data_IF_195740776694
#
_entry.id   IF_195740776694
#
_cell.length_a   1.000
_cell.length_b   1.000
_cell.length_c   1.000
_cell.angle_alpha   90.00
_cell.angle_beta   90.00
_cell.angle_gamma   90.00
#
_symmetry.space_group_name_H-M   'P 1'
#
loop_
_entity.id
_entity.type
_entity.pdbx_description
1 polymer ?
#
# COMPACT_ATOMS: atom_id res chain seq x y z
N UNK A 1 -55.27 32.72 -75.30
CA UNK A 1 -53.68 32.94 -76.23
C UNK A 1 -53.48 33.37 -74.44
N UNK A 2 -53.02 32.07 -73.10
CA UNK A 2 -52.57 32.89 -72.14
C UNK A 2 -50.89 32.42 -71.95
N UNK A 3 -49.86 33.78 -71.58
CA UNK A 3 -48.74 33.60 -71.52
C UNK A 3 -48.32 32.36 -70.44
N UNK A 4 -47.91 31.55 -70.40
CA UNK A 4 -47.51 30.88 -69.06
C UNK A 4 -46.00 31.90 -68.37
N UNK A 5 -45.88 32.71 -67.54
CA UNK A 5 -44.57 33.03 -67.22
C UNK A 5 -44.09 31.91 -66.23
N UNK A 6 -42.31 31.32 -66.45
CA UNK A 6 -41.84 30.47 -66.06
C UNK A 6 -41.44 31.63 -64.52
N UNK A 7 -40.98 31.27 -63.64
CA UNK A 7 -40.38 31.34 -62.73
C UNK A 7 -38.84 31.32 -62.70
N UNK A 8 -38.18 32.35 -62.68
CA UNK A 8 -36.41 32.68 -62.46
C UNK A 8 -36.23 31.74 -61.15
N UNK A 9 -35.45 30.92 -61.39
CA UNK A 9 -34.52 29.58 -60.61
C UNK A 9 -33.47 31.22 -59.69
N UNK A 10 -33.75 30.96 -58.47
CA UNK A 10 -32.83 31.85 -57.64
C UNK A 10 -31.36 30.97 -57.39
N UNK A 11 -30.35 31.76 -57.19
CA UNK A 11 -28.90 31.65 -56.92
C UNK A 11 -29.01 30.41 -56.32
N UNK A 12 -28.44 29.31 -56.22
CA UNK A 12 -27.61 28.70 -55.51
C UNK A 12 -26.88 28.85 -54.73
N UNK A 13 -26.37 29.08 -53.13
CA UNK A 13 -25.51 30.01 -52.84
C UNK A 13 -24.50 28.29 -52.56
N UNK A 14 -23.42 28.58 -52.63
CA UNK A 14 -22.34 27.27 -52.75
C UNK A 14 -21.50 27.82 -51.22
N UNK A 15 -21.95 26.57 -50.42
CA UNK A 15 -21.34 26.98 -48.79
C UNK A 15 -19.82 26.60 -49.27
N UNK A 16 -18.96 27.45 -49.19
CA UNK A 16 -17.65 26.94 -49.39
C UNK A 16 -17.51 27.17 -48.08
N UNK A 17 -17.30 25.73 -47.43
CA UNK A 17 -17.01 25.41 -45.88
C UNK A 17 -15.14 25.76 -45.98
N UNK A 18 -15.28 26.99 -45.46
CA UNK A 18 -13.97 27.34 -44.77
C UNK A 18 -13.21 26.14 -43.69
N UNK A 19 -13.08 25.27 -44.59
CA UNK A 19 -12.39 24.44 -43.21
C UNK A 19 -11.54 24.55 -43.42
N UNK A 20 -10.53 25.38 -43.45
CA UNK A 20 -8.74 25.61 -43.50
C UNK A 20 -8.62 25.30 -41.49
N UNK A 21 -8.33 23.69 -41.43
CA UNK A 21 -7.49 22.84 -40.65
C UNK A 21 -6.19 24.20 -40.03
N UNK A 22 -6.47 23.86 -39.11
CA UNK A 22 -5.15 24.83 -38.40
C UNK A 22 -3.91 24.36 -38.88
N UNK A 23 -2.75 25.18 -39.40
CA UNK A 23 -1.93 24.54 -40.25
C UNK A 23 -0.69 23.66 -38.79
N UNK A 24 -0.56 22.67 -39.15
CA UNK A 24 -0.20 21.37 -38.71
C UNK A 24 1.10 21.78 -37.32
N UNK A 25 2.06 22.90 -37.67
CA UNK A 25 2.99 23.31 -36.62
C UNK A 25 2.25 23.92 -35.53
N UNK A 26 0.74 24.72 -35.97
CA UNK A 26 -0.13 25.46 -34.93
C UNK A 26 -0.67 24.66 -33.42
N UNK A 27 -0.93 23.16 -34.15
CA UNK A 27 -1.34 22.19 -33.53
C UNK A 27 -0.07 21.82 -33.36
N UNK A 28 0.45 21.24 -33.21
CA UNK A 28 2.21 20.68 -32.64
C UNK A 28 2.46 21.04 -31.92
N UNK A 29 2.31 23.06 -31.65
CA UNK A 29 2.85 23.78 -30.89
C UNK A 29 1.94 23.72 -29.82
N UNK A 30 0.52 23.89 -29.69
CA UNK A 30 -0.76 23.35 -28.98
C UNK A 30 -0.23 21.70 -28.29
N UNK A 31 0.14 21.27 -28.66
CA UNK A 31 -0.25 19.81 -27.59
C UNK A 31 0.75 19.44 -27.46
N UNK A 32 2.30 20.36 -27.21
CA UNK A 32 3.34 20.74 -26.75
C UNK A 32 3.05 21.23 -25.88
N UNK A 33 2.40 22.64 -25.84
CA UNK A 33 2.47 23.29 -24.55
C UNK A 33 1.49 22.44 -23.54
N UNK A 34 0.34 22.06 -24.35
CA UNK A 34 -0.60 21.10 -23.54
C UNK A 34 0.26 20.31 -22.75
N UNK A 35 0.85 19.20 -22.86
CA UNK A 35 1.55 18.36 -22.85
C UNK A 35 2.95 18.66 -21.23
N UNK A 36 3.37 19.89 -21.81
CA UNK A 36 4.27 21.17 -20.88
C UNK A 36 3.24 21.32 -19.50
N UNK A 37 2.21 22.21 -20.12
CA UNK A 37 1.57 22.39 -18.88
C UNK A 37 0.70 21.12 -17.88
N UNK A 38 0.60 20.20 -18.77
CA UNK A 38 -0.15 18.65 -17.81
C UNK A 38 0.96 18.28 -17.37
N UNK A 39 2.42 17.94 -17.16
CA UNK A 39 3.81 17.82 -16.68
C UNK A 39 3.52 18.31 -15.91
N UNK A 40 3.50 20.17 -15.76
CA UNK A 40 3.75 20.93 -14.56
C UNK A 40 2.79 20.72 -13.46
N UNK A 41 1.60 20.77 -14.06
CA UNK A 41 0.15 20.80 -13.19
C UNK A 41 0.25 19.17 -12.06
N UNK A 42 1.29 18.26 -12.36
CA UNK A 42 1.12 16.90 -12.39
C UNK A 42 2.31 16.70 -11.35
N UNK A 43 3.52 17.72 -11.36
CA UNK A 43 4.42 17.30 -10.88
C UNK A 43 4.70 16.72 -9.77
N UNK A 44 3.68 17.51 -8.67
CA UNK A 44 3.90 16.35 -7.16
C UNK A 44 3.05 15.31 -7.31
N UNK A 45 2.67 14.63 -7.98
CA UNK A 45 2.20 13.48 -8.05
C UNK A 45 3.47 12.56 -8.80
N UNK A 46 4.27 13.13 -9.94
CA UNK A 46 5.24 13.10 -10.43
C UNK A 46 6.65 12.22 -9.27
N UNK A 47 6.40 13.49 -8.76
CA UNK A 47 7.59 13.31 -7.59
C UNK A 47 6.93 12.42 -6.67
N UNK A 48 6.09 12.11 -6.06
CA UNK A 48 5.79 11.04 -6.04
C UNK A 48 5.57 9.72 -6.10
N UNK A 49 5.11 9.89 -6.91
CA UNK A 49 5.07 8.65 -8.16
C UNK A 49 6.94 7.69 -7.81
N UNK A 50 8.15 8.92 -8.28
CA UNK A 50 9.27 8.60 -8.32
C UNK A 50 9.58 8.09 -6.76
N UNK A 51 9.37 8.61 -5.74
CA UNK A 51 9.73 7.76 -4.29
C UNK A 51 9.45 6.76 -4.66
N UNK A 52 8.36 6.90 -4.82
CA UNK A 52 7.35 5.31 -4.47
C UNK A 52 8.17 4.04 -5.34
N UNK A 53 9.13 4.11 -6.25
CA UNK A 53 9.76 3.27 -7.10
C UNK A 53 11.21 2.70 -6.23
N UNK A 54 11.49 1.70 -6.22
CA UNK A 54 12.56 1.18 -5.70
C UNK A 54 13.96 1.99 -5.66
N UNK A 55 14.55 1.26 -4.68
CA UNK A 55 15.78 2.07 -4.63
C UNK A 55 16.76 1.75 -6.00
N UNK A 56 17.45 2.84 -7.01
CA UNK A 56 18.39 2.61 -8.00
C UNK A 56 18.10 3.56 -9.33
N UNK A 57 18.59 3.19 -9.80
CA UNK A 57 19.28 4.67 -10.77
C UNK A 57 17.63 5.01 -11.77
N UNK A 58 16.93 3.87 -12.19
CA UNK A 58 15.77 4.91 -12.28
C UNK A 58 14.94 5.38 -11.67
N UNK A 59 14.44 5.60 -10.51
CA UNK A 59 14.30 6.18 -9.05
C UNK A 59 15.14 7.80 -8.75
N UNK A 60 16.87 7.02 -9.31
CA UNK A 60 17.13 8.68 -8.89
C UNK A 60 17.07 9.61 -10.00
N UNK A 61 17.36 9.08 -11.20
CA UNK A 61 17.09 9.94 -12.36
C UNK A 61 15.33 10.23 -12.45
N UNK A 62 14.27 9.49 -11.83
CA UNK A 62 13.19 10.18 -12.04
C UNK A 62 13.20 11.50 -10.84
N UNK A 63 13.39 11.14 -9.81
CA UNK A 63 13.36 12.31 -8.73
C UNK A 63 14.50 13.64 -9.62
N UNK A 64 15.67 13.41 -9.89
CA UNK A 64 17.00 14.19 -10.57
C UNK A 64 15.33 15.61 -11.74
N UNK A 65 14.72 14.75 -12.66
CA UNK A 65 14.39 15.46 -13.56
C UNK A 65 12.93 15.86 -12.69
N UNK A 66 12.11 14.96 -12.24
CA UNK A 66 10.75 15.77 -11.54
C UNK A 66 10.60 16.71 -10.25
N UNK A 67 11.96 16.67 -9.68
CA UNK A 67 12.02 17.21 -8.34
C UNK A 67 12.51 19.08 -8.81
N UNK A 68 13.10 19.33 -9.66
CA UNK A 68 13.45 20.75 -9.97
C UNK A 68 11.61 21.26 -10.59
N UNK A 69 11.67 20.18 -11.19
CA UNK A 69 9.85 21.05 -11.61
C UNK A 69 8.81 20.95 -11.29
N UNK A 70 8.48 20.21 -10.14
CA UNK A 70 7.72 20.47 -8.73
C UNK A 70 8.43 21.98 -8.27
N UNK A 71 9.46 21.86 -8.15
CA UNK A 71 9.75 23.32 -6.89
C UNK A 71 9.48 24.06 -7.65
N UNK A 72 10.00 24.37 -9.21
CA UNK A 72 9.81 25.31 -9.73
C UNK A 72 7.78 25.39 -10.19
N UNK A 73 7.11 24.52 -10.43
CA UNK A 73 5.74 24.42 -10.33
C UNK A 73 5.00 25.12 -8.88
N UNK A 74 5.33 25.16 -7.93
CA UNK A 74 5.59 25.37 -6.38
C UNK A 74 5.57 26.76 -6.56
N UNK A 75 6.58 27.00 -6.45
CA UNK A 75 7.06 28.64 -6.89
C UNK A 75 5.92 29.58 -7.74
N UNK A 76 5.54 28.49 -8.97
CA UNK A 76 5.05 29.44 -9.31
C UNK A 76 3.30 29.70 -9.23
N UNK A 77 3.20 28.83 -8.23
CA UNK A 77 1.71 28.41 -7.80
C UNK A 77 1.30 27.98 -8.65
N UNK A 78 1.41 26.97 -9.49
CA UNK A 78 0.53 26.63 -10.41
C UNK A 78 -0.25 25.25 -10.42
N UNK A 79 0.60 24.61 -8.39
CA UNK A 79 -0.29 23.50 -7.53
C UNK A 79 -1.21 23.54 -7.07
N UNK A 80 -1.52 24.94 -7.27
CA UNK A 80 -2.85 25.29 -6.65
C UNK A 80 -4.15 24.93 -6.74
N UNK A 81 -4.19 25.04 -7.91
CA UNK A 81 -6.01 24.45 -8.95
C UNK A 81 -6.18 23.07 -8.34
N UNK A 82 -4.97 22.19 -8.28
CA UNK A 82 -5.39 20.77 -8.42
C UNK A 82 -5.69 20.55 -7.01
N UNK A 83 -5.24 21.15 -5.69
CA UNK A 83 -5.57 21.01 -4.25
C UNK A 83 -6.73 22.26 -4.30
N UNK A 84 -7.11 22.94 -4.90
CA UNK A 84 -8.29 23.59 -4.83
C UNK A 84 -9.54 22.62 -5.32
N UNK A 85 -9.20 22.12 -6.44
CA UNK A 85 -10.25 21.33 -7.09
C UNK A 85 -10.80 19.97 -6.29
N UNK A 86 -9.56 19.34 -5.55
CA UNK A 86 -9.52 18.44 -4.71
C UNK A 86 -10.90 18.54 -3.16
N UNK A 87 -10.33 19.78 -2.52
CA UNK A 87 -11.08 20.13 -1.92
C UNK A 87 -12.64 20.60 -1.98
N UNK A 88 -12.91 21.05 -3.25
CA UNK A 88 -14.16 21.25 -4.35
C UNK A 88 -14.73 20.28 -4.20
N UNK A 89 -14.12 18.85 -4.41
CA UNK A 89 -14.85 17.74 -4.62
C UNK A 89 -14.93 16.89 -3.64
N UNK A 90 -14.42 17.43 -2.73
CA UNK A 90 -14.43 16.63 -1.32
C UNK A 90 -13.61 15.61 -1.11
N UNK A 91 -12.54 15.62 -2.32
CA UNK A 91 -11.83 14.37 -2.43
C UNK A 91 -10.56 15.39 -0.97
N UNK A 92 -10.79 14.87 0.09
CA UNK A 92 -9.20 15.65 0.86
C UNK A 92 -8.12 14.58 0.83
N UNK A 93 -8.00 13.20 0.05
CA UNK A 93 -6.40 12.60 -0.11
C UNK A 93 -7.04 12.51 -1.76
N UNK A 94 -5.38 12.98 -2.54
CA UNK A 94 -5.90 11.81 -3.93
C UNK A 94 -5.95 11.00 -3.80
N UNK A 95 -6.88 10.28 -4.67
CA UNK A 95 -7.31 8.92 -4.85
C UNK A 95 -6.39 8.74 -5.56
N UNK A 96 -5.77 7.45 -4.61
CA UNK A 96 -4.43 7.23 -4.89
C UNK A 96 -5.16 5.88 -5.65
N UNK A 97 -4.99 6.36 -7.47
CA UNK A 97 -5.14 5.52 -8.18
C UNK A 97 -4.41 3.84 -8.17
N UNK A 98 -5.37 2.81 -7.47
CA UNK A 98 -4.80 1.63 -6.97
C UNK A 98 -4.37 1.12 -8.46
N UNK A 99 -3.02 1.49 -7.80
CA UNK A 99 -1.90 1.18 -9.15
C UNK A 99 -2.09 -0.56 -8.72
N UNK A 100 -3.01 -1.30 -8.89
CA UNK A 100 -2.44 -2.73 -8.73
C UNK A 100 -1.36 -3.49 -8.82
N UNK A 101 -1.03 -3.60 -7.57
CA UNK A 101 0.37 -4.37 -6.96
C UNK A 101 1.53 -4.87 -8.18
N UNK A 102 2.33 -3.50 -8.77
CA UNK A 102 2.80 -3.92 -9.60
C UNK A 102 4.00 -5.34 -8.90
N UNK A 103 3.77 -6.54 -9.26
CA UNK A 103 4.60 -7.75 -8.96
C UNK A 103 6.28 -6.91 -9.50
N UNK A 104 7.04 -7.02 -8.52
CA UNK A 104 8.42 -6.87 -9.21
C UNK A 104 8.66 -7.56 -10.18
N UNK A 105 9.24 -7.32 -11.04
CA UNK A 105 9.70 -7.63 -12.56
C UNK A 105 10.67 -8.92 -12.12
N UNK A 106 10.29 -10.38 -12.27
CA UNK A 106 11.09 -11.73 -12.12
C UNK A 106 12.60 -11.15 -12.48
N UNK A 107 12.98 -11.56 -11.02
CA UNK A 107 14.49 -11.77 -10.92
C UNK A 107 14.89 -12.73 -10.80
N UNK A 108 15.71 -12.97 -11.54
CA UNK A 108 16.23 -14.68 -11.71
C UNK A 108 16.50 -15.10 -10.08
N UNK A 109 16.12 -16.16 -9.52
CA UNK A 109 16.18 -16.75 -8.36
C UNK A 109 17.66 -17.43 -8.71
N UNK A 110 18.47 -16.89 -7.78
CA UNK A 110 19.88 -17.09 -7.30
C UNK A 110 19.37 -18.75 -6.50
N UNK A 111 20.98 -19.61 -6.48
CA UNK A 111 20.36 -20.39 -5.80
C UNK A 111 20.60 -20.91 -4.74
N UNK A 112 20.97 -19.34 -4.02
CA UNK A 112 20.76 -19.08 -2.78
C UNK A 112 19.84 -18.79 -1.93
N UNK A 113 18.86 -18.86 -2.25
CA UNK A 113 17.06 -18.41 -1.55
C UNK A 113 16.97 -19.73 -1.90
N UNK A 114 17.16 -20.80 -2.44
CA UNK A 114 16.36 -22.20 -1.50
C UNK A 114 17.27 -22.63 -0.35
N UNK A 115 18.27 -22.48 -0.04
CA UNK A 115 18.71 -23.28 0.94
C UNK A 115 18.12 -22.74 2.59
N UNK A 116 17.42 -21.97 2.59
CA UNK A 116 16.89 -21.11 3.80
C UNK A 116 15.73 -21.34 4.11
N UNK A 117 15.07 -22.29 3.59
CA UNK A 117 13.33 -22.84 3.30
C UNK A 117 13.51 -24.21 4.28
N UNK A 118 14.36 -24.45 4.69
CA UNK A 118 14.37 -25.94 5.25
C UNK A 118 15.03 -26.06 6.96
N UNK A 119 14.44 -25.86 7.87
CA UNK A 119 14.38 -26.73 9.14
C UNK A 119 13.37 -26.36 10.50
N UNK A 120 12.69 -26.73 10.44
CA UNK A 120 12.00 -26.84 11.89
C UNK A 120 10.68 -25.73 12.47
N UNK A 121 9.89 -26.00 12.03
CA UNK A 121 8.73 -25.68 13.27
C UNK A 121 7.80 -26.53 13.10
N UNK A 122 7.19 -27.65 13.65
CA UNK A 122 6.45 -28.39 13.28
C UNK A 122 5.56 -28.82 14.35
N UNK A 123 6.53 -28.93 15.48
CA UNK A 123 5.53 -28.57 17.02
C UNK A 123 5.20 -28.20 17.74
N UNK A 124 5.38 -27.21 17.84
CA UNK A 124 4.70 -25.65 18.82
C UNK A 124 3.58 -25.42 18.67
N UNK A 125 2.42 -25.75 17.09
CA UNK A 125 1.21 -24.64 16.93
C UNK A 125 0.39 -25.38 17.34
N UNK A 126 0.14 -26.57 18.39
CA UNK A 126 -1.36 -26.84 19.24
C UNK A 126 -0.95 -26.16 20.51
N UNK A 127 0.47 -26.35 21.07
CA UNK A 127 -0.04 -25.28 22.52
C UNK A 127 -0.70 -23.66 22.24
N UNK A 128 -0.48 -23.09 21.45
CA UNK A 128 -0.75 -21.79 21.16
C UNK A 128 -2.13 -21.34 20.95
N UNK A 129 -3.11 -22.27 20.20
CA UNK A 129 -4.34 -21.86 19.94
C UNK A 129 -4.87 -22.11 21.06
N UNK A 130 -4.00 -22.41 22.29
CA UNK A 130 -5.18 -22.53 23.64
C UNK A 130 -4.79 -21.48 24.04
N UNK A 131 -4.09 -20.32 24.25
CA UNK A 131 -3.65 -19.50 24.71
C UNK A 131 -4.51 -17.90 24.52
N UNK A 132 -5.17 -18.29 22.66
CA UNK A 132 -5.87 -17.48 22.12
C UNK A 132 -7.41 -17.66 23.16
N UNK A 133 -7.62 -18.75 23.25
CA UNK A 133 -9.17 -18.60 24.51
C UNK A 133 -9.14 -18.12 25.23
N UNK A 134 -8.00 -18.46 26.29
CA UNK A 134 -7.71 -17.80 27.55
C UNK A 134 -7.85 -16.21 27.67
N UNK A 135 -7.69 -15.33 26.55
CA UNK A 135 -7.62 -14.04 26.36
C UNK A 135 -9.24 -13.33 26.26
N UNK A 136 -10.65 -14.56 26.01
CA UNK A 136 -11.83 -13.98 25.76
C UNK A 136 -12.93 -14.24 27.40
N UNK A 137 -12.09 -14.65 28.44
CA UNK A 137 -13.09 -14.72 29.42
C UNK A 137 -12.84 -13.98 30.53
N UNK A 138 -12.05 -12.61 30.18
CA UNK A 138 -12.42 -11.34 30.90
C UNK A 138 -12.88 -9.91 30.29
N UNK A 139 -13.38 -10.13 29.78
CA UNK A 139 -13.82 -8.86 28.91
C UNK A 139 -14.66 -7.73 29.37
N UNK A 140 -15.75 -8.43 30.13
CA UNK A 140 -16.58 -7.25 30.07
C UNK A 140 -16.80 -6.37 31.30
N UNK A 141 -15.49 -6.17 32.46
CA UNK A 141 -15.65 -4.72 32.81
C UNK A 141 -14.83 -4.03 32.77
N UNK A 142 -13.95 -3.62 32.09
CA UNK A 142 -12.64 -3.29 31.52
C UNK A 142 -12.51 -2.00 30.66
N UNK A 143 -13.93 -2.06 29.43
CA UNK A 143 -14.46 -1.25 28.64
C UNK A 143 -16.47 -1.13 28.87
N UNK A 144 -16.58 -0.10 28.31
CA UNK A 144 -17.49 0.92 28.16
C UNK A 144 -18.41 1.48 26.83
N UNK A 145 -19.21 2.36 26.85
CA UNK A 145 -19.06 2.78 25.72
C UNK A 145 -18.91 4.56 25.78
N UNK A 146 -18.48 4.67 26.88
CA UNK A 146 -17.48 5.74 27.75
C UNK A 146 -16.20 5.28 27.38
N UNK A 147 -15.88 4.10 27.76
CA UNK A 147 -14.21 3.95 27.97
C UNK A 147 -13.90 2.76 26.57
N UNK A 148 -13.80 2.54 25.54
CA UNK A 148 -14.40 1.74 24.69
C UNK A 148 -12.62 1.22 24.36
N UNK A 149 -12.34 0.19 24.08
CA UNK A 149 -11.59 -0.76 23.37
C UNK A 149 -10.60 0.12 22.15
N UNK A 150 -9.36 0.89 22.35
CA UNK A 150 -8.62 1.60 20.97
C UNK A 150 -8.00 0.43 20.65
N UNK A 151 -8.72 0.19 18.98
CA UNK A 151 -7.53 -0.12 17.91
C UNK A 151 -7.12 0.25 16.93
N UNK A 152 -5.86 -0.25 16.66
CA UNK A 152 -5.43 0.55 15.10
C UNK A 152 -4.96 -0.47 14.32
N UNK A 153 -4.99 -0.39 12.96
CA UNK A 153 -4.81 -1.37 12.01
C UNK A 153 -3.88 -0.51 11.07
N UNK A 154 -2.62 -0.85 11.19
CA UNK A 154 -1.70 -0.05 10.39
C UNK A 154 -0.55 -1.00 9.51
N UNK A 155 -0.08 -0.43 8.51
CA UNK A 155 0.53 -0.99 7.30
C UNK A 155 0.76 -0.45 6.11
N UNK A 156 0.95 -1.25 5.29
CA UNK A 156 1.42 -0.89 3.73
C UNK A 156 -0.03 -1.29 2.94
N UNK A 157 -0.02 -1.33 1.36
CA UNK A 157 -0.93 -1.14 0.63
C UNK A 157 -1.91 -2.66 1.29
N UNK A 158 -1.51 -3.69 1.39
CA UNK A 158 -2.65 -5.00 1.81
C UNK A 158 -3.11 -4.17 3.04
N UNK A 159 -2.98 -3.55 3.83
CA UNK A 159 -3.73 -2.95 5.18
C UNK A 159 -5.19 -2.08 4.06
N UNK A 160 -5.04 -1.48 3.29
CA UNK A 160 -6.17 -0.56 2.98
C UNK A 160 -7.28 -2.07 2.04
N UNK A 161 -6.97 -2.85 1.86
CA UNK A 161 -7.98 -4.10 1.54
C UNK A 161 -8.51 -4.69 2.52
N UNK A 162 -7.80 -4.80 4.00
CA UNK A 162 -8.79 -5.65 4.54
C UNK A 162 -9.08 -4.33 6.14
N UNK A 163 -8.31 -3.34 5.82
CA UNK A 163 -8.44 -2.21 7.32
C UNK A 163 -9.93 -1.91 7.13
N UNK A 164 -10.62 -1.53 6.54
CA UNK A 164 -11.82 -0.59 6.50
C UNK A 164 -12.83 -1.53 6.89
N UNK A 165 -12.59 -2.87 6.42
CA UNK A 165 -13.86 -4.05 6.33
C UNK A 165 -13.63 -4.30 7.97
N UNK A 166 -12.15 -4.47 8.41
CA UNK A 166 -11.77 -5.15 9.50
C UNK A 166 -12.39 -3.63 10.85
N UNK A 167 -12.00 -2.70 10.15
CA UNK A 167 -12.73 -1.20 11.33
C UNK A 167 -14.11 -1.62 11.32
N UNK A 168 -14.87 -1.95 10.40
CA UNK A 168 -16.20 -1.87 10.16
C UNK A 168 -16.88 -2.99 10.85
N UNK A 169 -16.19 -4.05 11.15
CA UNK A 169 -16.51 -5.30 11.85
C UNK A 169 -16.20 -5.32 12.89
N UNK A 170 -15.23 -4.50 13.35
CA UNK A 170 -15.08 -3.86 15.00
C UNK A 170 -16.08 -3.33 15.60
N UNK A 171 -16.27 -2.21 14.73
CA UNK A 171 -16.86 -1.40 15.53
C UNK A 171 -18.91 -2.41 15.20
N UNK A 172 -19.13 -3.03 14.87
CA UNK A 172 -20.57 -3.84 14.77
C UNK A 172 -20.47 -3.82 16.89
N UNK A 173 -19.26 -4.14 17.73
CA UNK A 173 -19.52 -3.96 18.93
C UNK A 173 -19.04 -2.40 19.37
N UNK A 174 -20.12 -1.86 20.47
CA UNK A 174 -20.38 -0.50 20.81
C UNK A 174 -19.13 -0.67 21.91
N UNK A 175 -18.21 -0.89 22.32
CA UNK A 175 -17.16 -1.32 23.49
C UNK A 175 -15.65 -1.14 22.02
N UNK A 176 -15.85 -1.36 21.05
CA UNK A 176 -14.80 -1.00 20.25
C UNK A 176 -14.71 0.53 19.18
N UNK A 177 -13.61 0.86 19.39
CA UNK A 177 -13.20 2.34 18.31
C UNK A 177 -12.13 1.60 17.99
N UNK A 178 -12.07 1.53 16.16
CA UNK A 178 -11.02 1.15 15.65
C UNK A 178 -10.55 1.90 14.58
N UNK A 179 -9.10 2.03 14.45
CA UNK A 179 -8.81 3.15 13.00
C UNK A 179 -7.91 2.18 12.44
N UNK A 180 -8.01 2.70 10.78
CA UNK A 180 -7.39 1.78 9.83
C UNK A 180 -6.22 3.11 9.32
N UNK A 181 -4.83 3.28 9.15
CA UNK A 181 -3.97 3.55 8.61
C UNK A 181 -3.22 3.22 7.70
N UNK A 182 -3.59 2.51 6.26
CA UNK A 182 -2.65 1.84 5.23
C UNK A 182 -1.81 3.23 4.81
N UNK A 183 -0.69 2.76 4.10
CA UNK A 183 0.25 3.96 3.52
C UNK A 183 0.50 2.94 2.42
N UNK A 184 0.34 3.56 1.24
CA UNK A 184 0.52 2.64 -0.37
C UNK A 184 1.85 2.56 -0.47
N UNK A 185 2.83 1.00 -1.16
CA UNK A 185 4.12 1.68 -1.05
C UNK A 185 5.08 1.65 0.13
N UNK A 186 4.54 1.97 1.22
CA UNK A 186 5.75 1.81 2.19
C UNK A 186 5.69 0.56 3.08
N UNK A 187 7.18 0.18 3.89
CA UNK A 187 7.19 -0.48 4.64
C UNK A 187 8.38 -0.11 5.18
N UNK A 188 9.03 -1.56 6.02
CA UNK A 188 10.08 -1.10 6.97
C UNK A 188 11.79 -1.07 6.69
N UNK A 189 11.71 -1.44 5.10
CA UNK A 189 12.84 -1.05 4.29
C UNK A 189 12.94 0.28 3.77
N UNK A 190 12.09 0.88 4.04
CA UNK A 190 11.74 2.37 3.38
C UNK A 190 11.30 3.58 4.37
N UNK A 191 12.22 3.95 5.07
CA UNK A 191 12.26 4.42 6.02
C UNK A 191 12.40 5.97 5.73
N UNK A 192 13.03 6.71 4.88
CA UNK A 192 12.99 7.50 3.61
C UNK A 192 12.11 8.04 3.24
N UNK A 193 11.26 6.93 2.68
CA UNK A 193 9.93 7.10 1.81
C UNK A 193 8.54 7.55 3.00
N UNK A 194 8.44 6.37 4.20
CA UNK A 194 7.66 6.57 5.28
C UNK A 194 8.31 5.84 6.29
N UNK A 195 8.27 6.78 7.46
CA UNK A 195 9.09 6.26 8.62
C UNK A 195 8.06 5.95 9.77
N UNK A 196 7.59 4.23 9.76
CA UNK A 196 7.23 3.64 10.45
C UNK A 196 6.96 3.59 11.57
N UNK A 197 8.34 3.09 12.47
CA UNK A 197 8.92 3.42 13.85
C UNK A 197 8.38 4.57 14.26
N UNK A 198 8.56 6.03 13.48
CA UNK A 198 7.93 7.61 13.99
C UNK A 198 6.68 7.46 14.03
N UNK A 199 5.83 6.60 13.23
CA UNK A 199 4.28 7.16 13.12
C UNK A 199 3.96 6.27 14.20
N UNK A 200 4.29 5.32 14.14
CA UNK A 200 3.92 4.08 15.31
C UNK A 200 3.91 4.85 16.86
N UNK A 201 4.98 5.34 17.24
CA UNK A 201 5.23 6.24 17.95
C UNK A 201 4.78 7.03 18.43
N UNK A 202 4.28 7.93 17.14
CA UNK A 202 2.91 9.31 17.51
C UNK A 202 1.47 8.70 17.98
N UNK A 203 1.39 7.38 17.10
CA UNK A 203 0.04 6.95 17.55
C UNK A 203 -0.12 6.23 18.76
N UNK A 204 1.16 5.80 19.44
CA UNK A 204 1.67 5.04 21.06
C UNK A 204 1.20 7.05 22.24
N UNK A 205 1.76 7.84 21.39
CA UNK A 205 1.80 9.04 22.44
C UNK A 205 0.20 9.80 22.44
N UNK A 206 -0.39 9.45 21.25
CA UNK A 206 -1.55 10.49 21.05
C UNK A 206 -2.62 9.72 20.88
N UNK A 207 -2.96 8.49 20.94
CA UNK A 207 -4.32 7.81 20.88
C UNK A 207 -3.77 6.72 22.20
N UNK A 208 -3.19 6.44 22.90
CA UNK A 208 -2.40 5.17 23.88
C UNK A 208 -3.37 3.83 23.04
N UNK A 209 -3.68 3.06 22.25
CA UNK A 209 -4.52 2.31 22.03
C UNK A 209 -4.03 0.87 22.70
N UNK A 210 -4.98 0.12 22.93
CA UNK A 210 -4.94 -0.81 23.58
C UNK A 210 -4.69 -2.14 22.83
N UNK A 211 -4.88 -2.41 21.65
CA UNK A 211 -4.17 -3.57 20.97
C UNK A 211 -3.60 -2.61 19.08
N UNK A 212 -2.66 -3.13 18.17
CA UNK A 212 -1.98 -2.44 17.39
C UNK A 212 -2.58 -4.02 16.43
N UNK A 213 -2.80 -3.87 15.45
CA UNK A 213 -2.56 -4.78 13.92
C UNK A 213 -1.70 -3.72 13.53
N UNK A 214 -0.61 -4.73 12.67
CA UNK A 214 0.40 -4.81 11.60
C UNK A 214 0.24 -5.28 11.02
N UNK A 215 0.20 -5.02 9.35
CA UNK A 215 1.04 -5.94 8.07
C UNK A 215 1.59 -4.98 7.09
N UNK A 216 2.68 -5.76 6.89
CA UNK A 216 4.11 -5.50 6.16
C UNK A 216 4.66 -6.37 5.28
N UNK A 217 5.59 -5.72 4.37
CA UNK A 217 6.00 -6.89 3.56
C UNK A 217 6.24 -6.83 2.33
N UNK A 218 4.90 -6.56 1.93
CA UNK A 218 4.76 -6.22 0.52
C UNK A 218 5.84 -5.58 -0.65
N UNK A 219 6.14 -4.56 -0.39
CA UNK A 219 7.11 -3.69 -0.98
C UNK A 219 8.89 -4.22 0.11
N UNK A 220 9.12 -4.56 1.36
CA UNK A 220 10.40 -4.82 1.50
C UNK A 220 11.20 -6.22 1.12
N UNK A 221 10.81 -6.43 0.01
CA UNK A 221 11.55 -7.41 -0.10
C UNK A 221 12.95 -6.81 -1.32
N UNK A 222 13.21 -5.85 -0.98
CA UNK A 222 14.29 -4.50 -1.72
C UNK A 222 15.08 -4.57 -0.80
N UNK A 223 16.44 -4.00 -1.21
CA UNK A 223 17.86 -3.63 -0.79
C UNK A 223 17.47 -2.24 0.34
N UNK A 224 17.83 -2.50 1.24
CA UNK A 224 17.71 -1.53 2.71
C UNK A 224 19.23 -0.72 2.62
N UNK A 225 18.89 0.24 3.24
CA UNK A 225 20.11 1.24 3.58
C UNK A 225 19.57 1.55 5.07
N UNK A 226 20.70 1.30 5.59
CA UNK A 226 21.14 0.83 7.33
C UNK A 226 20.94 2.58 7.26
N UNK A 227 21.19 2.67 8.92
CA UNK A 227 21.06 4.20 9.26
C UNK A 227 22.64 4.91 9.53
N UNK A 228 24.12 3.73 9.26
CA UNK A 228 25.29 4.29 9.25
C UNK A 228 25.88 4.71 7.17
N UNK A 229 24.56 5.08 6.80
CA UNK A 229 24.27 4.86 5.05
C UNK A 229 24.72 3.87 4.09
N UNK A 230 25.19 2.77 4.96
CA UNK A 230 25.52 1.60 4.11
C UNK A 230 24.11 0.75 3.46
N UNK A 231 24.71 0.13 2.48
CA UNK A 231 23.52 -0.60 1.69
C UNK A 231 23.54 -1.91 1.95
N UNK A 232 22.31 -2.74 2.13
CA UNK A 232 22.50 -4.31 2.47
C UNK A 232 21.76 -4.96 1.14
N UNK A 233 22.15 -5.69 0.50
CA UNK A 233 21.42 -6.66 -0.24
C UNK A 233 20.21 -7.62 -0.12
N UNK A 234 19.00 -7.08 -0.85
CA UNK A 234 18.18 -8.10 -0.49
C UNK A 234 18.52 -9.70 0.31
N UNK A 235 18.41 -10.13 1.44
CA UNK A 235 18.26 -11.49 2.10
C UNK A 235 19.47 -11.56 1.61
N UNK A 236 20.57 -11.41 1.83
CA UNK A 236 21.81 -11.55 2.46
C UNK A 236 21.62 -11.06 4.24
N UNK A 237 22.74 -11.75 4.94
CA UNK A 237 22.98 -11.93 6.02
C UNK A 237 23.01 -10.37 6.79
N UNK A 238 23.58 -9.67 6.02
CA UNK A 238 23.19 -8.12 6.62
C UNK A 238 21.72 -7.50 6.21
N UNK A 239 21.04 -7.88 5.60
CA UNK A 239 20.15 -7.29 5.14
C UNK A 239 18.75 -8.04 5.97
N UNK A 240 19.08 -9.60 6.27
CA UNK A 240 18.30 -10.18 6.99
C UNK A 240 18.56 -9.58 8.79
N UNK A 241 19.70 -9.14 9.57
CA UNK A 241 19.55 -8.61 10.14
C UNK A 241 19.89 -7.50 10.71
N UNK A 242 19.46 -6.48 9.60
CA UNK A 242 18.99 -4.98 9.66
C UNK A 242 17.35 -5.26 9.52
N UNK A 243 16.64 -6.12 8.34
CA UNK A 243 15.25 -6.13 8.37
C UNK A 243 14.72 -6.98 9.94
N UNK A 244 15.40 -7.55 10.51
CA UNK A 244 14.69 -8.31 12.04
C UNK A 244 15.06 -7.35 12.94
N UNK A 245 16.14 -6.46 13.06
CA UNK A 245 16.27 -4.73 14.11
C UNK A 245 15.07 -3.97 13.48
N UNK A 246 14.47 -3.60 12.32
CA UNK A 246 13.53 -3.33 12.29
C UNK A 246 12.25 -3.59 12.54
N UNK A 247 11.63 -5.01 12.24
CA UNK A 247 10.60 -5.56 13.19
C UNK A 247 10.58 -5.59 14.65
N UNK A 248 11.84 -5.64 15.20
CA UNK A 248 12.41 -5.74 16.79
C UNK A 248 12.08 -4.56 16.98
N UNK A 249 12.28 -3.60 16.76
CA UNK A 249 12.00 -1.76 16.67
C UNK A 249 10.45 -1.63 17.06
N UNK A 250 9.61 -2.02 15.48
CA UNK A 250 8.25 -2.02 15.56
C UNK A 250 7.60 -2.48 17.18
N UNK A 251 7.82 -3.96 17.49
CA UNK A 251 7.25 -4.49 18.15
C UNK A 251 7.71 -4.11 19.92
N UNK A 252 8.82 -3.76 19.59
CA UNK A 252 9.11 -3.29 21.18
C UNK A 252 8.33 -2.01 21.60
N UNK A 253 8.21 -0.91 20.56
CA UNK A 253 7.90 0.35 20.54
C UNK A 253 5.99 0.15 21.21
N UNK A 254 5.41 -1.04 20.17
CA UNK A 254 4.07 -1.45 20.50
C UNK A 254 4.18 -1.87 21.73
N UNK A 255 4.72 -2.65 22.52
CA UNK A 255 4.63 -3.24 23.42
C UNK A 255 5.83 -2.65 25.05
N UNK A 256 6.12 -1.86 25.28
CA UNK A 256 7.49 -1.25 25.69
C UNK A 256 6.31 -0.97 26.96
N UNK A 257 5.39 0.10 26.88
CA UNK A 257 5.17 0.44 28.10
C UNK A 257 3.76 0.27 28.91
N UNK A 258 2.57 -0.26 28.08
CA UNK A 258 1.12 -0.73 28.21
C UNK A 258 1.28 -2.30 28.04
N UNK A 259 0.16 -2.68 28.81
CA UNK A 259 0.10 -4.34 28.48
C UNK A 259 -1.48 -4.38 27.35
N UNK A 260 -0.56 -3.61 26.40
CA UNK A 260 -0.99 -3.46 24.95
C UNK A 260 -0.32 -4.75 24.30
N UNK A 261 -1.11 -5.00 23.48
CA UNK A 261 -1.32 -6.44 22.47
C UNK A 261 -0.84 -6.06 20.91
N UNK A 262 0.06 -6.62 20.32
CA UNK A 262 0.34 -6.53 18.80
C UNK A 262 0.03 -7.81 18.49
N UNK A 263 -1.09 -7.43 17.17
CA UNK A 263 -1.30 -8.88 16.07
C UNK A 263 -0.40 -8.25 14.85
N UNK A 264 0.76 -9.19 14.77
CA UNK A 264 1.69 -9.20 13.59
C UNK A 264 0.79 -9.80 12.32
N UNK A 265 0.01 -9.49 11.59
CA UNK A 265 -0.33 -10.25 10.52
C UNK A 265 0.65 -10.66 9.26
N UNK A 266 0.63 -12.16 9.31
CA UNK A 266 1.90 -12.30 7.98
C UNK A 266 1.32 -12.12 6.16
N UNK A 267 2.02 -11.66 5.28
CA UNK A 267 1.87 -12.06 3.96
C UNK A 267 0.83 -13.18 3.48
N UNK A 268 -0.48 -13.27 2.92
CA UNK A 268 -0.77 -14.19 2.15
C UNK A 268 -0.13 -14.82 1.31
N UNK A 269 -0.50 -15.80 0.56
CA UNK A 269 0.10 -16.84 -0.32
C UNK A 269 -0.01 -16.12 -1.76
N UNK A 270 1.06 -16.02 -2.25
CA UNK A 270 1.19 -15.10 -3.71
C UNK A 270 1.05 -15.87 -4.92
N UNK A 271 0.24 -14.62 -6.16
CA UNK A 271 0.30 -15.89 -7.21
C UNK A 271 1.62 -16.13 -8.09
N UNK A 272 2.53 -15.12 -7.81
CA UNK A 272 4.01 -15.30 -8.46
C UNK A 272 4.78 -16.46 -7.40
N UNK A 273 5.48 -17.52 -7.77
CA UNK A 273 6.17 -18.38 -6.97
C UNK A 273 7.17 -17.61 -6.49
N UNK A 274 8.28 -16.69 -7.45
CA UNK A 274 9.73 -16.03 -6.70
C UNK A 274 8.87 -14.94 -5.87
N UNK A 275 8.20 -14.58 -6.05
CA UNK A 275 7.46 -13.77 -5.25
C UNK A 275 7.10 -14.44 -3.41
N UNK A 276 5.94 -15.40 -3.46
CA UNK A 276 5.08 -16.26 -2.86
C UNK A 276 6.80 -16.72 -1.40
N UNK A 277 7.85 -16.91 -2.54
CA UNK A 277 8.85 -17.54 -1.68
C UNK A 277 9.66 -16.12 -0.84
N UNK A 278 9.57 -14.82 -1.27
CA UNK A 278 10.32 -13.68 -0.74
C UNK A 278 9.49 -13.49 0.64
N UNK A 279 8.01 -13.79 0.38
CA UNK A 279 6.98 -13.31 1.34
C UNK A 279 6.82 -14.75 2.61
N UNK A 280 7.07 -15.68 2.12
CA UNK A 280 7.48 -17.04 2.67
C UNK A 280 8.34 -16.71 3.97
N UNK A 281 10.23 -16.09 3.02
CA UNK A 281 10.99 -15.85 3.77
C UNK A 281 10.79 -14.34 5.10
N UNK A 282 9.76 -13.04 4.37
CA UNK A 282 9.83 -12.23 5.46
C UNK A 282 8.92 -12.58 6.52
N UNK A 283 7.41 -13.82 6.37
CA UNK A 283 7.20 -14.48 7.19
C UNK A 283 7.77 -15.06 8.73
N UNK A 284 8.49 -16.14 7.90
CA UNK A 284 9.64 -16.96 8.68
C UNK A 284 10.53 -15.45 9.78
N UNK A 285 10.70 -14.54 9.37
CA UNK A 285 11.11 -13.38 10.05
C UNK A 285 10.45 -12.87 11.20
N UNK A 286 9.21 -12.23 11.03
CA UNK A 286 8.27 -11.63 11.62
C UNK A 286 8.14 -12.99 12.80
N UNK A 287 7.16 -14.30 12.73
CA UNK A 287 7.01 -15.65 13.39
C UNK A 287 8.42 -15.42 14.33
N UNK A 288 9.53 -15.22 14.02
CA UNK A 288 10.75 -15.69 14.70
C UNK A 288 10.49 -14.56 15.93
N UNK A 289 10.53 -13.73 15.33
CA UNK A 289 10.79 -12.05 16.56
C UNK A 289 9.42 -11.90 17.19
N UNK A 290 8.40 -12.68 16.73
CA UNK A 290 7.51 -12.61 17.71
C UNK A 290 7.20 -13.55 19.04
N UNK A 291 8.19 -14.47 18.53
CA UNK A 291 7.80 -15.71 19.45
C UNK A 291 9.03 -15.29 20.77
N UNK A 292 9.56 -14.74 20.61
CA UNK A 292 10.36 -14.28 21.64
C UNK A 292 9.75 -12.85 23.09
N UNK A 293 8.64 -12.51 22.41
CA UNK A 293 7.77 -11.09 23.16
C UNK A 293 6.05 -12.14 23.74
N UNK A 294 5.84 -11.77 24.69
CA UNK A 294 5.00 -12.02 25.34
C UNK A 294 3.30 -11.53 24.91
N UNK A 295 3.62 -10.28 24.42
CA UNK A 295 2.70 -9.70 24.01
C UNK A 295 2.03 -8.96 22.39
N UNK A 296 3.07 -9.88 21.98
CA UNK A 296 3.18 -10.09 20.26
C UNK A 296 2.46 -11.40 19.40
N UNK A 297 1.37 -11.30 18.93
CA UNK A 297 1.15 -12.51 18.20
C UNK A 297 0.97 -12.18 16.87
N UNK A 298 1.64 -13.34 15.92
CA UNK A 298 2.01 -13.57 14.97
C UNK A 298 0.68 -14.43 13.94
N UNK A 299 0.02 -13.85 13.22
CA UNK A 299 -1.08 -14.54 12.57
C UNK A 299 -0.76 -15.18 11.12
N UNK A 300 -0.86 -15.74 10.84
CA UNK A 300 -0.52 -16.66 9.61
C UNK A 300 -1.72 -16.59 9.14
N UNK A 301 -1.62 -15.92 7.72
CA UNK A 301 -2.80 -15.97 6.78
C UNK A 301 -2.47 -16.97 5.50
N UNK A 302 -1.61 -17.32 5.62
CA UNK A 302 -1.48 -18.68 4.23
C UNK A 302 -2.27 -20.07 4.45
N UNK A 303 -2.21 -20.57 5.30
CA UNK A 303 -3.56 -21.38 5.68
C UNK A 303 -5.02 -21.03 5.20
N UNK A 304 -5.42 -19.63 5.71
CA UNK A 304 -6.64 -19.38 5.46
C UNK A 304 -6.85 -19.06 3.73
N UNK A 305 -5.61 -18.64 2.76
CA UNK A 305 -5.52 -18.20 1.41
C UNK A 305 -4.97 -18.99 0.49
N UNK A 306 -4.78 -20.30 1.17
CA UNK A 306 -4.75 -21.67 -0.07
C UNK A 306 -5.64 -22.07 -0.21
N UNK A 307 -5.46 -22.86 -1.60
CA UNK A 307 -6.02 -24.06 -1.76
C UNK A 307 -6.09 -25.25 -1.35
N UNK A 308 -6.54 -26.78 -1.33
CA UNK A 308 -6.50 -28.19 -0.27
C UNK A 308 -4.86 -28.44 -0.92
N UNK A 309 -4.28 -28.06 -1.66
CA UNK A 309 -3.20 -28.64 -1.91
C UNK A 309 -1.74 -27.59 -1.54
N UNK A 310 -2.39 -26.25 -0.69
CA UNK A 310 -1.15 -25.53 0.14
C UNK A 310 -1.16 -24.46 -0.85
N UNK A 311 -1.76 -24.14 -2.42
CA UNK A 311 -1.14 -23.27 -2.98
C UNK A 311 -2.02 -21.96 -3.54
N UNK A 312 -1.45 -21.24 -3.99
CA UNK A 312 -2.17 -19.95 -3.45
C UNK A 312 -3.15 -20.00 -4.99
N UNK A 313 -4.48 -19.55 -4.26
CA UNK A 313 -5.89 -19.98 -5.51
C UNK A 313 -6.93 -17.96 -5.25
N UNK A 314 -6.68 -17.85 -6.87
CA UNK A 314 -7.89 -17.21 -6.37
C UNK A 314 -9.11 -17.04 -6.13
N UNK A 315 -9.95 -18.03 -6.33
CA UNK A 315 -11.44 -18.07 -5.58
C UNK A 315 -10.75 -19.43 -4.54
N UNK A 316 -11.75 -18.75 -2.98
CA UNK A 316 -11.80 -20.29 -2.19
C UNK A 316 -13.32 -19.95 -1.85
N UNK A 317 -13.71 -21.09 -1.16
CA UNK A 317 -15.15 -21.16 -0.55
C UNK A 317 -15.03 -20.14 0.63
N UNK A 318 -16.57 -19.75 0.94
CA UNK A 318 -16.61 -18.88 2.14
C UNK A 318 -17.27 -20.06 3.06
N UNK A 319 -17.63 -19.49 4.11
CA UNK A 319 -18.17 -20.48 5.57
C UNK A 319 -19.42 -21.53 4.40
N UNK A 320 -20.11 -20.65 3.53
CA UNK A 320 -21.83 -21.61 2.95
C UNK A 320 -20.98 -22.16 1.85
N UNK A 321 -19.59 -22.48 1.12
CA UNK A 321 -19.15 -23.33 0.24
C UNK A 321 -19.44 -22.20 -0.94
N UNK A 322 -19.64 -21.06 -0.96
CA UNK A 322 -19.26 -20.31 -1.71
C UNK A 322 -18.44 -19.75 -2.78
N UNK A 323 -17.83 -20.03 -4.05
CA UNK A 323 -16.44 -19.40 -4.24
C UNK A 323 -16.56 -17.81 -4.39
N UNK A 324 -15.37 -17.31 -3.53
CA UNK A 324 -15.52 -15.94 -2.95
C UNK A 324 -14.02 -15.46 -3.85
N UNK A 325 -13.66 -14.15 -4.29
CA UNK A 325 -12.29 -13.75 -5.10
C UNK A 325 -11.51 -13.41 -3.71
N UNK A 326 -10.37 -13.95 -3.56
CA UNK A 326 -9.63 -13.72 -2.07
C UNK A 326 -8.23 -12.30 -2.63
N UNK A 327 -8.31 -12.10 -3.70
CA UNK A 327 -7.24 -11.16 -4.28
C UNK A 327 -7.59 -10.15 -3.75
#
# INVERSE_FOLDING_TARGET
>A
MEKIIHPESAPQADPKSNNQGAPAGRVLIAGLVGLLAAVFLNSAALVTDAKRMPDGASRSLALAIWTPIESGASFLGLTWPRAAGERLLGRSEPEQSITLFREPTEIETTSKEEEWLVDGVEEEQESRNSAIVGLAETPGSLWSSDNRFELWVVGDSMVQFFGDTFVSLAETSALVQATSEPVLASGLSRPDYFDWPTRIAEIMTNHDPDAVIVMFGGNDAQNIRAADGNWHERFEDSWLQEYRRRIARVMDLVTSDKDRILLWVGQPPMRRQGFDQRMQLVNNLYRTEAAGRERVRYVDLRELFTDSSGKYAKYLPDESGKLVDVR
#
